data_IF_495809498852
#
_entry.id   IF_495809498852
#
_cell.length_a   1.000
_cell.length_b   1.000
_cell.length_c   1.000
_cell.angle_alpha   90.00
_cell.angle_beta   90.00
_cell.angle_gamma   90.00
#
_symmetry.space_group_name_H-M   'P 1'
#
loop_
_entity.id
_entity.type
_entity.pdbx_description
1 polymer ?
#
# COMPACT_ATOMS: atom_id res chain seq x y z
N UNK A 1 -9.19 -9.68 18.26
CA UNK A 1 -10.45 -9.89 17.55
C UNK A 1 -10.82 -10.94 16.41
N UNK A 2 -11.53 -12.24 16.92
CA UNK A 2 -11.62 -13.23 16.13
C UNK A 2 -12.86 -12.46 15.22
N UNK A 3 -13.13 -12.67 13.64
CA UNK A 3 -14.56 -12.14 13.34
C UNK A 3 -15.40 -13.07 12.54
N UNK A 4 -16.64 -13.28 12.31
CA UNK A 4 -17.33 -14.57 12.42
C UNK A 4 -16.83 -15.08 10.57
N UNK A 5 -16.04 -14.22 9.26
CA UNK A 5 -15.69 -14.79 8.21
C UNK A 5 -14.25 -15.26 8.63
N UNK A 6 -13.94 -15.61 9.70
CA UNK A 6 -12.15 -16.45 10.14
C UNK A 6 -11.36 -15.14 9.89
N UNK A 7 -11.51 -13.89 9.65
CA UNK A 7 -10.46 -12.79 9.48
C UNK A 7 -9.93 -12.64 11.28
N UNK A 8 -8.88 -12.55 11.65
CA UNK A 8 -8.39 -12.13 13.16
C UNK A 8 -7.24 -10.95 13.13
N UNK A 9 -8.05 -10.35 13.80
CA UNK A 9 -6.78 -9.01 13.82
C UNK A 9 -6.42 -9.32 15.86
N UNK A 10 -4.92 -8.71 15.83
CA UNK A 10 -4.55 -8.66 17.01
C UNK A 10 -3.55 -7.41 17.05
N UNK A 11 -4.07 -6.71 17.92
CA UNK A 11 -3.20 -4.86 18.07
C UNK A 11 -4.44 -4.22 19.04
N UNK A 12 -3.90 -3.12 18.96
CA UNK A 12 -4.70 -2.42 20.23
C UNK A 12 -6.06 -1.83 19.61
N UNK A 13 -7.11 -1.62 20.68
CA UNK A 13 -7.94 -1.40 20.41
C UNK A 13 -8.53 0.25 21.02
N UNK A 14 -8.97 0.62 20.34
CA UNK A 14 -9.69 2.03 21.52
C UNK A 14 -11.21 2.20 20.97
N UNK A 15 -12.15 2.24 22.09
CA UNK A 15 -13.46 2.22 22.01
C UNK A 15 -14.45 1.32 20.58
N UNK A 16 -13.40 -0.34 21.01
CA UNK A 16 -14.17 -1.29 20.68
C UNK A 16 -13.52 -1.15 19.17
N UNK A 17 -12.99 -0.40 18.72
CA UNK A 17 -12.03 -0.15 17.45
C UNK A 17 -11.07 -0.79 16.73
N UNK A 18 -10.81 -1.14 15.57
CA UNK A 18 -8.80 -1.24 15.84
C UNK A 18 -7.84 0.56 15.86
N UNK A 19 -7.18 0.34 16.20
CA UNK A 19 -6.50 1.60 17.00
C UNK A 19 -5.09 1.29 17.42
N UNK A 20 -3.72 1.86 16.86
CA UNK A 20 -2.47 2.16 17.38
C UNK A 20 -2.01 0.99 16.31
N UNK A 21 -1.49 0.30 17.12
CA UNK A 21 -0.41 -0.60 16.36
C UNK A 21 -1.10 -2.25 15.93
N UNK A 22 -1.55 -2.99 15.17
CA UNK A 22 -1.62 -4.04 14.82
C UNK A 22 -1.84 -4.64 13.59
N UNK A 23 -2.13 -5.99 13.40
CA UNK A 23 -2.13 -7.16 12.67
C UNK A 23 -3.77 -7.53 12.37
N UNK A 24 -4.18 -7.71 10.74
CA UNK A 24 -4.97 -8.12 10.50
C UNK A 24 -4.71 -9.54 9.52
N UNK A 25 -5.46 -10.37 9.70
CA UNK A 25 -5.10 -11.75 9.11
C UNK A 25 -6.57 -12.00 8.09
N UNK A 26 -6.78 -11.82 7.06
CA UNK A 26 -7.82 -11.90 6.74
C UNK A 26 -8.43 -13.57 6.13
N UNK A 27 -9.64 -13.68 5.87
CA UNK A 27 -9.82 -15.13 5.27
C UNK A 27 -9.01 -15.18 3.68
N UNK A 28 -9.33 -14.52 2.81
CA UNK A 28 -8.78 -14.26 1.37
C UNK A 28 -7.12 -14.12 1.16
N UNK A 29 -6.62 -14.35 2.34
CA UNK A 29 -5.07 -14.88 2.80
C UNK A 29 -4.21 -13.20 2.94
N UNK A 30 -5.24 -12.22 2.42
CA UNK A 30 -4.65 -10.75 2.50
C UNK A 30 -4.44 -10.46 3.94
N UNK A 31 -2.83 -10.10 4.54
CA UNK A 31 -2.52 -9.36 5.39
C UNK A 31 -2.69 -7.76 5.67
N UNK A 32 -2.90 -7.38 6.30
CA UNK A 32 -2.46 -5.73 6.68
C UNK A 32 -1.78 -5.44 8.25
N UNK A 33 -0.80 -4.70 7.92
CA UNK A 33 -0.25 -4.78 9.34
C UNK A 33 0.30 -3.30 9.23
N UNK A 34 0.50 -2.54 10.72
CA UNK A 34 0.46 -1.51 10.99
C UNK A 34 -0.62 -0.13 11.96
N UNK A 35 0.09 0.69 11.43
CA UNK A 35 -1.00 1.72 12.29
C UNK A 35 -2.15 1.86 11.95
N UNK A 36 -3.57 1.73 12.85
CA UNK A 36 -4.52 1.88 12.82
C UNK A 36 -5.59 3.22 13.45
N UNK A 37 -6.53 3.37 12.53
CA UNK A 37 -7.04 4.65 13.48
C UNK A 37 -8.84 4.54 13.16
N UNK A 38 -9.48 3.98 14.01
CA UNK A 38 -11.01 4.23 13.72
C UNK A 38 -11.22 3.22 13.11
N UNK A 39 -10.68 1.90 13.27
CA UNK A 39 -11.05 0.87 12.44
C UNK A 39 -10.71 0.56 10.94
N UNK A 40 -10.05 1.55 10.89
CA UNK A 40 -8.86 1.61 9.24
C UNK A 40 -7.61 1.82 9.49
N UNK A 41 -7.11 1.04 8.47
CA UNK A 41 -5.25 1.31 8.12
C UNK A 41 -5.16 2.36 7.65
N UNK A 42 -3.88 3.42 8.24
CA UNK A 42 -3.57 4.82 7.97
C UNK A 42 -2.09 4.82 7.46
N UNK A 43 -1.51 3.92 8.29
CA UNK A 43 0.18 3.31 7.75
C UNK A 43 0.65 2.14 7.82
N UNK A 44 1.36 1.89 6.96
CA UNK A 44 1.79 0.34 7.05
C UNK A 44 1.73 -0.77 5.39
N UNK A 45 1.62 -1.62 5.57
CA UNK A 45 1.68 -2.69 4.59
C UNK A 45 0.52 -4.12 4.61
N UNK A 46 0.30 -4.08 3.47
CA UNK A 46 -0.82 -5.10 2.69
C UNK A 46 -0.22 -6.06 1.97
N UNK A 47 -0.09 -7.45 2.45
CA UNK A 47 0.91 -8.87 1.95
C UNK A 47 -0.29 -9.32 1.43
N UNK A 48 -0.66 -10.00 0.01
CA UNK A 48 -1.88 -9.94 -0.85
C UNK A 48 -1.38 -11.86 -1.22
N UNK A 49 -2.02 -12.50 -0.89
CA UNK A 49 -2.09 -14.08 -1.00
C UNK A 49 -0.81 -13.83 -3.15
N UNK A 50 -1.40 -13.34 -4.29
CA UNK A 50 -0.63 -13.47 -5.20
C UNK A 50 1.19 -12.72 -4.52
N UNK A 51 1.40 -12.44 -3.74
CA UNK A 51 2.85 -12.56 -3.76
C UNK A 51 3.18 -10.75 -3.56
N UNK A 52 1.87 -9.71 -3.63
CA UNK A 52 2.57 -8.40 -3.99
C UNK A 52 2.16 -7.99 -2.41
N UNK A 53 3.28 -6.79 -2.62
CA UNK A 53 3.05 -6.10 -1.04
C UNK A 53 2.78 -4.66 -1.52
N UNK A 54 2.00 -4.04 -0.64
CA UNK A 54 1.93 -2.72 -0.74
C UNK A 54 2.01 -1.75 0.49
N UNK A 55 3.06 -1.09 0.69
CA UNK A 55 3.31 -0.39 1.62
C UNK A 55 3.43 0.97 1.41
N UNK A 56 2.68 1.46 2.87
CA UNK A 56 3.13 3.26 2.99
C UNK A 56 1.66 4.16 3.66
N UNK A 57 1.52 4.99 3.07
CA UNK A 57 0.10 6.22 4.17
C UNK A 57 -0.96 5.35 3.06
N UNK A 58 -2.23 5.58 3.75
CA UNK A 58 -3.57 4.60 4.00
C UNK A 58 -4.31 5.58 3.90
N UNK A 59 -5.27 5.99 3.14
CA UNK A 59 -6.65 6.66 3.41
C UNK A 59 -8.15 6.33 2.59
N UNK A 60 -9.22 5.73 3.60
CA UNK A 60 -10.46 5.13 3.40
C UNK A 60 -9.76 3.61 2.25
N UNK A 61 -9.20 2.90 3.02
CA UNK A 61 -8.56 1.64 2.06
C UNK A 61 -7.89 1.55 1.34
N UNK A 62 -7.16 2.59 0.56
CA UNK A 62 -6.70 3.13 -0.65
C UNK A 62 -5.04 3.50 -0.45
N UNK A 63 -4.49 3.21 -0.54
CA UNK A 63 -2.58 3.56 -0.83
C UNK A 63 -2.89 4.84 -1.46
N UNK A 64 -2.32 6.07 -1.07
CA UNK A 64 -2.51 7.49 -1.17
C UNK A 64 -0.51 7.94 -1.79
N UNK A 65 0.18 7.08 -0.98
CA UNK A 65 1.55 7.48 -0.98
C UNK A 65 2.16 6.14 -0.61
N UNK A 66 3.31 5.56 -1.25
CA UNK A 66 4.06 4.34 -0.66
C UNK A 66 4.90 3.65 -1.85
N UNK A 67 4.44 1.87 -1.32
CA UNK A 67 5.49 1.77 -2.95
C UNK A 67 4.45 -0.25 -2.72
N UNK A 68 4.66 -0.13 -4.07
CA UNK A 68 4.30 -1.37 -4.94
C UNK A 68 5.16 -2.41 -5.11
N UNK A 69 5.15 -3.80 -4.66
CA UNK A 69 5.85 -4.43 -4.80
C UNK A 69 5.52 -5.68 -5.42
N UNK A 70 5.79 -6.28 -6.26
CA UNK A 70 5.17 -7.20 -7.28
C UNK A 70 6.22 -8.41 -7.23
N UNK A 71 5.22 -9.71 -7.34
CA UNK A 71 6.20 -11.19 -7.67
C UNK A 71 7.03 -11.25 -8.60
N UNK A 72 6.68 -10.77 -9.79
CA UNK A 72 7.73 -10.49 -10.84
C UNK A 72 9.20 -9.68 -10.46
N UNK A 73 9.19 -9.18 -9.58
CA UNK A 73 10.44 -8.35 -8.77
C UNK A 73 10.65 -6.86 -9.06
N UNK A 74 9.29 -6.03 -10.10
CA UNK A 74 8.93 -4.92 -10.07
C UNK A 74 8.45 -4.29 -8.92
N UNK A 75 8.52 -2.98 -8.94
CA UNK A 75 8.67 -2.10 -7.81
C UNK A 75 8.14 -0.53 -8.50
N UNK A 76 7.21 -0.16 -7.51
CA UNK A 76 6.58 1.11 -7.85
C UNK A 76 6.36 1.95 -6.68
N UNK A 77 6.83 3.08 -6.84
CA UNK A 77 6.83 3.96 -5.67
C UNK A 77 6.49 5.48 -6.19
N UNK A 78 5.47 6.01 -5.35
CA UNK A 78 5.11 7.38 -5.46
C UNK A 78 3.65 8.14 -4.80
N UNK A 79 3.20 8.58 -4.99
CA UNK A 79 1.98 9.32 -4.88
C UNK A 79 0.77 8.76 -5.21
N UNK A 80 -0.57 8.37 -5.11
CA UNK A 80 -2.00 7.71 -5.58
C UNK A 80 -2.57 7.93 -5.53
N UNK A 81 -3.71 8.28 -6.25
CA UNK A 81 -5.12 8.29 -6.19
C UNK A 81 -6.27 7.91 -6.85
N UNK A 82 -7.16 6.92 -6.27
CA UNK A 82 -7.67 6.17 -7.33
C UNK A 82 -6.81 4.76 -8.23
N UNK A 83 -6.07 4.67 -6.90
CA UNK A 83 -5.18 3.48 -8.08
C UNK A 83 -4.32 4.02 -9.00
N UNK A 84 -3.92 5.21 -9.42
CA UNK A 84 -3.43 5.50 -10.29
C UNK A 84 -2.31 6.96 -9.59
N UNK A 85 -1.37 6.80 -10.09
CA UNK A 85 0.09 7.89 -9.87
C UNK A 85 -0.34 8.89 -9.95
N UNK A 86 -0.61 9.96 -9.47
CA UNK A 86 -1.16 11.65 -9.42
C UNK A 86 -0.27 12.13 -9.38
N UNK A 87 0.09 12.68 -8.15
CA UNK A 87 1.19 13.54 -7.92
C UNK A 87 2.59 13.34 -8.37
N UNK A 88 3.64 14.22 -8.21
CA UNK A 88 5.04 14.72 -7.75
C UNK A 88 5.65 13.40 -9.09
N UNK A 89 7.39 12.98 -8.16
CA UNK A 89 7.95 12.16 -9.37
C UNK A 89 7.44 10.46 -8.59
N UNK A 90 7.23 9.79 -10.12
CA UNK A 90 6.84 8.05 -9.70
C UNK A 90 8.36 7.37 -9.86
N UNK A 91 8.54 6.17 -9.03
CA UNK A 91 9.74 5.62 -9.45
C UNK A 91 9.56 4.40 -9.98
N UNK A 92 9.32 3.69 -10.81
CA UNK A 92 9.73 2.21 -11.05
C UNK A 92 10.51 1.39 -11.58
N UNK A 93 11.19 0.77 -10.67
CA UNK A 93 12.17 -0.09 -10.97
C UNK A 93 11.84 -1.59 -11.20
N UNK A 94 12.39 -2.02 -12.51
CA UNK A 94 11.82 -3.16 -13.10
C UNK A 94 13.25 -4.32 -12.19
N UNK A 95 12.49 -5.71 -12.44
CA UNK A 95 13.52 -6.75 -12.00
C UNK A 95 14.59 -6.66 -12.49
N UNK A 96 15.06 -6.13 -13.73
CA UNK A 96 16.78 -6.51 -13.45
C UNK A 96 17.06 -5.22 -13.46
N UNK A 97 16.79 -4.50 -12.02
CA UNK A 97 17.38 -3.42 -11.72
C UNK A 97 16.76 -1.70 -12.24
N UNK A 98 16.84 -1.54 -13.52
CA UNK A 98 16.61 -0.32 -14.43
C UNK A 98 15.52 0.42 -13.26
N UNK A 99 15.77 1.47 -13.68
CA UNK A 99 14.79 2.45 -12.41
C UNK A 99 14.45 3.56 -13.51
N UNK A 100 12.95 3.82 -13.93
CA UNK A 100 12.84 4.79 -14.79
C UNK A 100 11.85 5.85 -13.61
N UNK A 101 12.08 7.05 -13.67
CA UNK A 101 11.88 7.98 -12.72
C UNK A 101 10.57 8.61 -13.70
N UNK A 102 9.65 9.28 -13.27
CA UNK A 102 9.02 9.84 -14.04
C UNK A 102 7.80 11.17 -13.44
N UNK A 103 7.42 12.57 -13.79
CA UNK A 103 6.66 13.47 -13.23
C UNK A 103 5.54 12.62 -13.64
N UNK A 104 4.46 12.96 -12.36
CA UNK A 104 3.03 12.81 -12.85
C UNK A 104 2.19 14.32 -12.19
N UNK A 105 1.23 14.57 -12.97
CA UNK A 105 0.46 15.33 -12.72
C UNK A 105 -0.65 15.42 -12.85
N UNK A 106 -1.80 15.21 -12.21
CA UNK A 106 -3.06 14.55 -12.12
C UNK A 106 -3.45 13.95 -13.03
N UNK A 107 -2.74 12.76 -12.71
CA UNK A 107 -2.72 11.40 -13.41
C UNK A 107 -2.08 10.63 -14.78
N UNK A 108 -1.76 11.80 -15.21
CA UNK A 108 -0.63 11.97 -16.35
C UNK A 108 0.40 11.97 -16.18
N UNK A 109 1.51 11.57 -17.30
CA UNK A 109 2.85 12.04 -17.49
C UNK A 109 2.81 12.90 -17.35
N UNK A 110 3.85 13.69 -16.88
CA UNK A 110 4.09 15.27 -16.89
C UNK A 110 5.68 15.40 -16.98
N UNK A 111 6.48 16.42 -17.30
CA UNK A 111 7.71 16.62 -17.01
C UNK A 111 8.95 15.69 -17.88
N UNK A 112 9.87 15.65 -17.32
CA UNK A 112 11.04 14.83 -18.10
C UNK A 112 10.90 13.39 -17.90
N UNK A 113 11.32 12.42 -17.92
CA UNK A 113 11.77 11.02 -17.48
C UNK A 113 13.49 10.62 -17.63
N UNK A 114 13.51 10.28 -16.97
CA UNK A 114 15.13 9.48 -16.86
C UNK A 114 14.42 7.81 -16.72
N UNK A 115 15.52 7.34 -17.62
CA UNK A 115 15.94 6.13 -17.44
C UNK A 115 17.31 6.16 -16.73
N UNK A 116 17.97 5.29 -15.47
CA UNK A 116 19.08 4.99 -15.05
C UNK A 116 19.34 3.69 -14.44
#
# INVERSE_FOLDING_TARGET
>A
ITYKDGAVYKGDLLEGKRHGQGRLNSADGTVREGRWENGLLVEGKNSYLNGAIFEGEWRDGKLVKGKESYPNGDRLEGEFRNAKLWNGTAKFTLKNGDVFEGEFKEGKKHGQGKIT
#
